data_IF_816046719808
#
_entry.id   IF_816046719808
#
_cell.length_a   1.000
_cell.length_b   1.000
_cell.length_c   1.000
_cell.angle_alpha   90.00
_cell.angle_beta   90.00
_cell.angle_gamma   90.00
#
_symmetry.space_group_name_H-M   'P 1'
#
loop_
_entity.id
_entity.type
_entity.pdbx_description
1 polymer ?
#
# COMPACT_ATOMS: atom_id res chain seq x y z
N UNK A 1 3.23 0.75 14.41
CA UNK A 1 4.83 0.34 13.55
C UNK A 1 4.68 -1.49 13.84
N UNK A 2 3.23 -2.13 14.03
CA UNK A 2 2.92 -3.72 14.06
C UNK A 2 2.04 -4.20 13.20
N UNK A 3 1.04 -3.74 12.88
CA UNK A 3 0.21 -4.30 11.45
C UNK A 3 0.73 -4.83 10.06
N UNK A 4 1.37 -3.65 9.81
CA UNK A 4 2.48 -4.03 8.14
C UNK A 4 3.63 -5.04 8.26
N UNK A 5 4.01 -5.08 9.77
CA UNK A 5 4.73 -6.56 9.85
C UNK A 5 4.91 -7.46 10.03
N UNK A 6 3.43 -7.84 10.15
CA UNK A 6 2.57 -9.49 10.68
C UNK A 6 1.92 -10.26 9.33
N UNK A 7 2.28 -9.29 7.83
CA UNK A 7 1.41 -10.32 6.90
C UNK A 7 0.37 -10.24 7.25
N UNK A 8 -0.35 -9.52 8.01
CA UNK A 8 -1.89 -10.28 8.36
C UNK A 8 -2.73 -8.65 7.84
N UNK A 9 -2.63 -7.79 6.82
CA UNK A 9 -3.41 -6.91 6.30
C UNK A 9 -3.98 -7.89 5.16
N UNK A 10 -5.59 -8.05 5.33
CA UNK A 10 -6.13 -9.03 4.41
C UNK A 10 -6.31 -8.15 3.04
N UNK A 11 -5.10 -8.86 2.31
CA UNK A 11 -5.59 -8.90 0.70
C UNK A 11 -5.64 -9.64 -0.19
N UNK A 12 -5.92 -10.31 -1.72
CA UNK A 12 -6.35 -11.50 -1.84
C UNK A 12 -5.48 -12.49 -2.31
N UNK A 13 -4.10 -11.89 -2.53
CA UNK A 13 -3.10 -12.64 -1.95
C UNK A 13 -3.04 -13.89 -0.88
N UNK A 14 -3.61 -13.91 0.24
CA UNK A 14 -4.20 -14.53 1.31
C UNK A 14 -5.55 -15.47 0.70
N UNK A 15 -5.81 -15.15 -0.23
CA UNK A 15 -6.86 -16.11 -0.67
C UNK A 15 -6.64 -16.70 -1.53
N UNK A 16 -5.60 -16.20 -2.46
CA UNK A 16 -4.68 -17.09 -3.71
C UNK A 16 -3.77 -17.75 -3.13
N UNK A 17 -2.92 -17.96 -2.01
CA UNK A 17 -2.00 -18.81 -0.78
C UNK A 17 -2.98 -19.86 -0.53
N UNK A 18 -4.49 -19.75 -0.35
CA UNK A 18 -5.34 -20.59 0.07
C UNK A 18 -6.16 -21.48 -0.58
N UNK A 19 -5.92 -21.50 -2.03
CA UNK A 19 -6.54 -22.03 -3.22
C UNK A 19 -7.62 -21.38 -2.79
N UNK A 20 -8.85 -20.34 -2.52
CA UNK A 20 -9.53 -20.21 -2.15
C UNK A 20 -9.75 -19.05 -3.62
N UNK A 21 -10.82 -18.76 -4.63
CA UNK A 21 -11.20 -18.21 -5.55
C UNK A 21 -11.11 -16.32 -5.39
N UNK A 22 -10.16 -16.30 -6.38
CA UNK A 22 -9.82 -14.64 -5.92
C UNK A 22 -9.60 -14.37 -8.00
N UNK A 23 -10.27 -12.83 -7.71
CA UNK A 23 -10.29 -12.29 -8.82
C UNK A 23 -9.17 -12.20 -9.88
N UNK A 24 -8.63 -12.43 -10.54
CA UNK A 24 -7.62 -12.51 -11.96
C UNK A 24 -6.93 -10.98 -11.84
N UNK A 25 -7.88 -9.91 -10.94
CA UNK A 25 -7.35 -8.46 -11.48
C UNK A 25 -7.54 -8.04 -9.86
N UNK A 26 -7.04 -6.56 -9.37
CA UNK A 26 -7.38 -6.49 -8.40
C UNK A 26 -8.70 -5.30 -8.60
N UNK A 27 -9.63 -5.38 -7.66
CA UNK A 27 -11.02 -5.14 -7.57
C UNK A 27 -11.28 -3.50 -7.71
N UNK A 28 -10.26 -2.79 -7.35
CA UNK A 28 -10.41 -1.51 -7.12
C UNK A 28 -9.22 -0.91 -8.73
N UNK A 29 -9.00 -1.37 -9.09
CA UNK A 29 -8.14 -0.83 -10.21
C UNK A 29 -8.23 -1.48 -11.36
N UNK A 30 -9.00 -2.91 -11.66
CA UNK A 30 -8.67 -3.77 -12.68
C UNK A 30 -7.42 -3.57 -13.65
N UNK A 31 -6.34 -3.34 -13.06
CA UNK A 31 -5.25 -2.80 -14.19
C UNK A 31 -4.19 -4.34 -13.53
N UNK A 32 -3.95 -4.84 -12.48
CA UNK A 32 -3.06 -6.01 -12.13
C UNK A 32 -3.78 -6.91 -11.04
N UNK A 33 -2.65 -7.84 -11.14
CA UNK A 33 -2.97 -9.13 -10.24
C UNK A 33 -3.58 -8.06 -8.78
N UNK A 34 -4.48 -8.66 -7.96
CA UNK A 34 -4.17 -8.11 -6.78
C UNK A 34 -2.98 -8.88 -6.19
N UNK A 35 -2.23 -8.29 -5.37
CA UNK A 35 -1.27 -8.23 -4.77
C UNK A 35 -1.05 -7.48 -3.10
N UNK A 36 -0.32 -7.71 -2.30
CA UNK A 36 -0.08 -6.91 -1.22
C UNK A 36 0.68 -5.29 -1.51
N UNK A 37 1.35 -5.77 -2.57
CA UNK A 37 2.65 -4.88 -3.03
C UNK A 37 1.65 -3.78 -3.80
N UNK A 38 1.23 -4.64 -4.78
CA UNK A 38 0.06 -4.10 -5.83
C UNK A 38 -0.90 -2.60 -4.76
N UNK A 39 -1.67 -3.39 -3.78
CA UNK A 39 -3.00 -2.38 -2.87
C UNK A 39 -2.31 -1.80 -2.03
N UNK A 40 -0.82 -1.65 -1.68
CA UNK A 40 -0.20 -0.74 -0.85
C UNK A 40 0.84 0.35 -1.42
N UNK A 41 1.23 -0.22 -2.48
CA UNK A 41 1.81 0.61 -3.28
C UNK A 41 1.45 0.82 -4.28
N UNK A 42 1.11 0.17 -5.33
CA UNK A 42 1.30 0.54 -6.96
C UNK A 42 -0.18 0.42 -7.53
N UNK A 43 -1.40 0.21 -6.51
CA UNK A 43 -2.67 0.50 -7.19
C UNK A 43 -2.86 2.32 -6.98
N UNK A 44 -3.70 2.41 -8.55
CA UNK A 44 -3.85 3.92 -8.74
C UNK A 44 -5.35 4.40 -7.37
N UNK A 45 -6.11 3.38 -7.17
CA UNK A 45 -6.89 4.00 -5.91
C UNK A 45 -6.56 3.36 -5.01
N UNK A 46 -5.57 3.22 -4.70
CA UNK A 46 -4.91 2.82 -3.26
C UNK A 46 -4.00 4.43 -2.63
N UNK A 47 -3.09 5.07 -3.90
CA UNK A 47 -2.13 6.01 -3.87
C UNK A 47 -2.96 7.02 -3.66
N UNK A 48 -4.49 7.40 -4.50
CA UNK A 48 -5.36 8.52 -3.80
C UNK A 48 -5.73 8.44 -2.53
N UNK A 49 -6.15 7.68 -2.26
CA UNK A 49 -6.48 7.19 -0.23
C UNK A 49 -4.97 7.36 0.47
N UNK A 50 -4.10 6.87 -0.03
CA UNK A 50 -2.30 7.55 0.44
C UNK A 50 -2.37 9.35 0.47
N UNK A 51 -2.41 9.50 -0.48
CA UNK A 51 -2.80 11.59 -1.04
C UNK A 51 -3.70 12.05 0.17
N UNK A 52 -4.88 11.54 0.05
CA UNK A 52 -5.86 11.70 1.12
C UNK A 52 -5.63 11.78 2.73
N UNK A 53 -5.04 10.79 2.95
CA UNK A 53 -4.69 10.43 4.27
C UNK A 53 -3.56 11.39 4.89
N UNK A 54 -2.17 11.34 4.05
CA UNK A 54 -1.18 12.39 3.89
C UNK A 54 -1.62 13.66 4.17
N UNK A 55 -2.34 14.19 3.39
CA UNK A 55 -2.98 15.26 2.95
C UNK A 55 -3.49 15.79 4.80
N UNK A 56 -4.63 15.26 4.96
CA UNK A 56 -5.74 15.15 5.65
C UNK A 56 -4.35 14.98 7.08
N UNK A 57 -3.39 14.16 7.58
CA UNK A 57 -2.24 14.03 8.28
C UNK A 57 -1.28 15.18 7.98
N UNK A 58 -1.12 16.26 7.26
CA UNK A 58 -0.45 17.12 6.93
C UNK A 58 0.71 17.04 6.57
N UNK A 59 1.16 16.05 6.67
CA UNK A 59 2.78 15.30 6.51
C UNK A 59 2.88 15.34 4.98
N UNK A 60 4.31 15.98 4.57
CA UNK A 60 4.68 16.83 3.68
C UNK A 60 5.44 15.31 2.91
N UNK A 61 5.24 14.45 2.98
CA UNK A 61 6.00 13.38 2.45
C UNK A 61 4.91 12.80 1.21
N UNK A 62 5.94 12.02 0.41
CA UNK A 62 4.41 11.56 -1.44
C UNK A 62 3.89 10.36 -1.26
N UNK A 63 2.83 9.71 -1.44
CA UNK A 63 2.19 8.98 -1.53
C UNK A 63 2.92 7.94 -2.07
N UNK A 64 3.03 6.58 -1.86
CA UNK A 64 3.79 5.57 -2.71
C UNK A 64 3.81 5.43 -4.06
N UNK A 65 4.23 5.15 -5.16
CA UNK A 65 4.49 5.02 -6.60
C UNK A 65 5.17 4.06 -6.86
N UNK A 66 6.63 3.45 -6.90
CA UNK A 66 7.16 2.44 -7.37
C UNK A 66 8.34 1.99 -5.79
N UNK A 67 7.85 2.00 -4.96
CA UNK A 67 8.97 1.34 -3.69
C UNK A 67 9.19 -0.07 -3.92
N UNK A 68 9.87 -0.79 -3.61
CA UNK A 68 10.02 -2.08 -3.53
C UNK A 68 9.23 -2.89 -2.06
N UNK A 69 9.87 -1.99 -1.14
CA UNK A 69 8.67 -2.37 0.03
C UNK A 69 7.97 -1.20 0.69
N UNK A 70 6.98 -0.96 1.54
CA UNK A 70 5.96 -0.45 2.30
C UNK A 70 7.11 0.43 3.27
N UNK A 71 7.85 -0.76 3.78
CA UNK A 71 8.54 0.12 4.97
C UNK A 71 9.56 0.87 4.16
N UNK A 72 10.38 0.51 2.90
CA UNK A 72 11.34 1.61 2.24
C UNK A 72 10.95 2.71 2.15
N UNK A 73 9.73 2.81 1.68
CA UNK A 73 9.00 3.79 1.22
C UNK A 73 8.86 5.12 3.11
N UNK A 74 8.45 4.30 3.83
CA UNK A 74 8.05 4.75 5.12
C UNK A 74 9.31 5.29 6.09
N UNK A 75 10.36 4.57 5.42
CA UNK A 75 11.56 5.31 5.88
C UNK A 75 11.88 6.44 5.04
N UNK A 76 11.78 6.49 4.23
CA UNK A 76 12.07 8.01 2.88
C UNK A 76 11.24 9.01 3.66
N UNK A 77 9.57 8.78 3.67
CA UNK A 77 8.99 9.36 4.17
C UNK A 77 8.65 10.15 5.35
N UNK A 78 9.54 9.24 5.91
CA UNK A 78 9.88 9.67 8.19
C UNK A 78 11.48 10.81 8.03
N UNK A 79 12.27 10.65 6.78
CA UNK A 79 13.17 11.75 6.83
C UNK A 79 12.90 12.45 6.41
N UNK A 80 12.32 12.84 5.21
CA UNK A 80 11.54 13.63 4.64
C UNK A 80 10.65 14.76 5.17
N UNK A 81 9.98 14.36 6.15
CA UNK A 81 9.21 14.86 7.23
C UNK A 81 10.13 15.50 8.27
N UNK A 82 10.66 17.34 8.28
CA UNK A 82 11.17 17.74 9.07
C UNK A 82 10.23 17.46 10.55
N UNK A 83 11.44 17.05 11.43
CA UNK A 83 10.70 17.40 12.88
C UNK A 83 9.93 18.27 13.34
N UNK A 84 9.00 18.49 13.96
CA UNK A 84 8.46 20.00 14.65
C UNK A 84 9.54 20.71 15.65
#
# INVERSE_FOLDING_TARGET
>A
HWLARLDRCWTADRLASRGLQHPARCLLCDQAPESVHHLSLACPFARQIWHDVLHWLRLPCTPPDREISLNDWWRTARHDTPMP
#
